data_IF_175945611791
#
_entry.id   IF_175945611791
#
_cell.length_a   1.000
_cell.length_b   1.000
_cell.length_c   1.000
_cell.angle_alpha   90.00
_cell.angle_beta   90.00
_cell.angle_gamma   90.00
#
_symmetry.space_group_name_H-M   'P 1'
#
loop_
_entity.id
_entity.type
_entity.pdbx_description
1 polymer ?
#
# COMPACT_ATOMS: atom_id res chain seq x y z
N UNK A 1 29.77 49.74 11.27
CA UNK A 1 29.77 48.44 11.21
C UNK A 1 30.00 47.64 9.55
N UNK A 2 31.23 47.56 9.25
CA UNK A 2 31.48 47.13 8.32
C UNK A 2 31.48 45.35 8.05
N UNK A 3 30.39 44.72 7.42
CA UNK A 3 30.30 43.55 6.78
C UNK A 3 32.04 43.44 5.88
N UNK A 4 32.56 42.08 6.04
CA UNK A 4 34.03 41.58 5.66
C UNK A 4 33.02 41.25 4.02
N UNK A 5 33.61 41.50 2.99
CA UNK A 5 33.41 40.89 1.74
C UNK A 5 33.84 39.65 1.37
N UNK A 6 34.32 38.86 2.40
CA UNK A 6 34.41 37.06 2.52
C UNK A 6 33.53 36.55 3.35
N UNK A 7 32.48 37.22 3.97
CA UNK A 7 31.59 36.07 4.42
C UNK A 7 30.37 36.27 3.74
N UNK A 8 30.73 37.11 2.26
CA UNK A 8 28.93 37.59 1.43
C UNK A 8 29.48 36.36 0.30
N UNK A 9 30.78 36.53 -0.21
CA UNK A 9 31.29 35.48 -1.10
C UNK A 9 31.46 33.82 -0.57
N UNK A 10 30.69 33.56 0.96
CA UNK A 10 30.60 32.36 1.22
C UNK A 10 29.54 31.87 1.62
N UNK A 11 28.21 32.94 1.60
CA UNK A 11 26.74 33.11 2.10
C UNK A 11 26.42 32.59 0.50
N UNK A 12 27.16 33.30 -0.48
CA UNK A 12 26.70 33.29 -1.90
C UNK A 12 26.89 31.65 -2.73
N UNK A 13 27.96 31.31 -2.02
CA UNK A 13 28.29 29.92 -2.48
C UNK A 13 28.00 28.60 -1.71
N UNK A 14 27.13 28.72 -0.23
CA UNK A 14 26.29 28.24 0.31
C UNK A 14 24.93 28.19 -0.56
N UNK A 15 24.36 28.85 -1.15
CA UNK A 15 22.73 29.27 -1.39
C UNK A 15 23.09 28.50 -2.45
N UNK A 16 24.02 28.43 -3.63
CA UNK A 16 24.09 27.90 -4.84
C UNK A 16 24.15 26.26 -4.72
N UNK A 17 24.30 25.57 -3.92
CA UNK A 17 24.65 24.67 -3.74
C UNK A 17 22.95 23.99 -3.26
N UNK A 18 22.29 24.53 -2.74
CA UNK A 18 20.82 24.37 -2.04
C UNK A 18 20.44 24.10 -3.43
N UNK A 19 20.29 24.47 -4.56
CA UNK A 19 19.70 24.57 -5.97
C UNK A 19 19.64 23.65 -6.69
N UNK A 20 20.42 22.74 -6.28
CA UNK A 20 20.69 21.38 -7.45
C UNK A 20 20.44 19.70 -6.75
N UNK A 21 19.22 19.95 -5.70
CA UNK A 21 18.39 18.75 -5.46
C UNK A 21 17.30 18.86 -7.09
N UNK A 22 18.02 17.58 -7.89
CA UNK A 22 16.83 16.90 -8.98
C UNK A 22 15.24 17.12 -8.30
N UNK A 23 14.48 18.07 -8.93
CA UNK A 23 12.86 17.71 -8.78
C UNK A 23 12.36 16.64 -9.06
N UNK A 24 13.15 15.45 -9.11
CA UNK A 24 12.90 14.03 -10.01
C UNK A 24 13.07 13.05 -9.53
N UNK A 25 12.47 12.37 -8.21
CA UNK A 25 12.79 11.58 -7.86
C UNK A 25 11.30 10.90 -8.80
N UNK A 26 11.43 10.52 -9.95
CA UNK A 26 10.29 9.91 -10.60
C UNK A 26 9.20 8.90 -9.85
N UNK A 27 8.59 9.10 -9.65
CA UNK A 27 7.64 8.02 -8.94
C UNK A 27 7.51 7.14 -10.09
N UNK A 28 8.05 6.04 -9.89
CA UNK A 28 7.57 4.82 -11.27
C UNK A 28 6.44 4.51 -11.09
N UNK A 29 5.79 4.82 -12.47
CA UNK A 29 4.32 4.57 -12.72
C UNK A 29 4.57 2.82 -13.35
N UNK A 30 3.35 2.86 -12.75
CA UNK A 30 2.76 0.81 -12.72
C UNK A 30 1.23 0.65 -13.18
N UNK A 31 1.29 0.00 -14.57
CA UNK A 31 0.42 -0.09 -14.77
C UNK A 31 -0.28 -1.55 -15.31
N UNK A 32 0.52 -2.12 -15.36
CA UNK A 32 0.80 -3.77 -15.86
C UNK A 32 0.72 -4.72 -13.58
N UNK A 33 -0.19 -5.06 -13.37
CA UNK A 33 -0.35 -5.63 -12.16
C UNK A 33 0.61 -6.92 -12.05
N UNK A 34 0.48 -7.88 -13.06
CA UNK A 34 1.17 -9.18 -13.49
C UNK A 34 2.89 -8.78 -13.30
N UNK A 35 3.08 -7.62 -13.74
CA UNK A 35 4.32 -7.34 -14.07
C UNK A 35 4.83 -6.42 -12.60
N UNK A 36 3.78 -6.14 -12.21
CA UNK A 36 4.18 -5.33 -10.55
C UNK A 36 4.29 -6.31 -9.81
N UNK A 37 3.51 -7.68 -9.67
CA UNK A 37 3.83 -8.27 -8.54
C UNK A 37 5.15 -8.90 -8.98
N UNK A 38 5.26 -9.33 -10.17
CA UNK A 38 6.10 -10.29 -10.67
C UNK A 38 8.01 -10.13 -10.66
N UNK A 39 7.72 -8.35 -10.65
CA UNK A 39 8.92 -7.47 -10.98
C UNK A 39 9.40 -6.90 -9.79
N UNK A 40 8.53 -6.32 -9.30
CA UNK A 40 8.70 -5.12 -7.85
C UNK A 40 8.23 -5.69 -6.72
N UNK A 41 7.31 -6.25 -6.30
CA UNK A 41 6.41 -6.50 -5.12
C UNK A 41 7.16 -7.77 -4.77
N UNK A 42 7.25 -8.34 -5.18
CA UNK A 42 7.84 -9.56 -4.65
C UNK A 42 9.93 -9.65 -4.99
N UNK A 43 10.31 -9.81 -5.72
CA UNK A 43 11.60 -9.84 -5.93
C UNK A 43 12.39 -8.43 -5.36
N UNK A 44 11.97 -7.57 -5.41
CA UNK A 44 12.30 -6.14 -4.61
C UNK A 44 12.05 -5.36 -3.12
N UNK A 45 10.16 -5.30 -2.94
CA UNK A 45 9.97 -4.84 -2.16
C UNK A 45 9.97 -5.93 -0.78
N UNK A 46 9.25 -6.88 -1.54
CA UNK A 46 9.73 -7.88 -0.12
C UNK A 46 10.16 -9.68 -0.01
N UNK A 47 11.44 -8.45 -1.22
CA UNK A 47 13.03 -10.05 -1.37
C UNK A 47 13.43 -10.51 0.02
N UNK A 48 13.63 -9.38 1.01
CA UNK A 48 14.26 -10.36 2.34
C UNK A 48 13.40 -10.82 3.05
N UNK A 49 11.56 -11.18 2.65
CA UNK A 49 10.49 -11.17 3.51
C UNK A 49 10.07 -10.12 4.51
N UNK A 50 9.56 -10.56 5.27
CA UNK A 50 8.62 -9.65 5.88
C UNK A 50 7.46 -10.14 6.99
N UNK A 51 6.46 -9.56 7.42
CA UNK A 51 5.15 -9.99 7.68
C UNK A 51 4.42 -9.73 7.56
N UNK A 52 3.64 -10.83 7.32
CA UNK A 52 2.08 -10.75 6.93
C UNK A 52 1.23 -9.59 7.51
N UNK A 53 0.05 -9.35 6.55
CA UNK A 53 -0.98 -7.69 6.97
C UNK A 53 -1.18 -8.48 8.56
N UNK A 54 -2.35 -8.96 8.43
CA UNK A 54 -3.37 -9.63 9.10
C UNK A 54 -2.87 -10.43 10.75
N UNK A 55 -2.34 -11.21 10.15
CA UNK A 55 -1.59 -12.42 11.22
C UNK A 55 -0.49 -12.03 11.97
N UNK A 56 0.20 -10.71 11.17
CA UNK A 56 1.98 -10.38 11.72
C UNK A 56 2.91 -11.60 11.65
N UNK A 57 2.20 -13.09 10.86
CA UNK A 57 3.11 -13.77 10.92
C UNK A 57 4.52 -13.73 10.23
N UNK A 58 5.60 -13.83 10.36
CA UNK A 58 7.00 -13.46 9.50
C UNK A 58 7.05 -14.58 8.75
N UNK A 59 7.84 -14.21 8.07
CA UNK A 59 7.58 -14.86 5.83
C UNK A 59 9.32 -14.76 5.89
N UNK A 60 10.05 -15.88 5.10
CA UNK A 60 10.98 -15.63 4.02
C UNK A 60 10.87 -16.06 3.09
N UNK A 61 9.63 -16.53 2.37
CA UNK A 61 9.46 -17.48 1.24
C UNK A 61 8.05 -17.06 0.70
N UNK A 62 7.64 -17.27 0.06
CA UNK A 62 6.10 -16.68 -0.96
C UNK A 62 5.31 -18.07 -0.26
N UNK A 63 5.69 -18.96 -0.14
CA UNK A 63 5.01 -20.64 -0.04
C UNK A 63 3.66 -20.28 1.04
N UNK A 64 2.24 -20.25 0.63
CA UNK A 64 1.24 -19.98 0.97
C UNK A 64 0.32 -18.65 1.63
N UNK A 65 1.07 -17.88 0.72
CA UNK A 65 0.90 -16.46 0.83
C UNK A 65 0.69 -15.59 -0.52
N UNK A 66 -0.29 -14.94 -0.49
CA UNK A 66 -1.06 -13.91 -1.42
C UNK A 66 -0.64 -12.37 -1.67
N UNK A 67 -0.71 -11.98 -2.33
CA UNK A 67 -1.11 -10.55 -2.45
C UNK A 67 -2.76 -10.04 -2.48
N UNK A 68 -2.77 -8.92 -1.30
CA UNK A 68 -3.81 -8.53 -0.75
C UNK A 68 -3.92 -7.61 -1.27
N UNK A 69 -4.92 -6.50 -1.97
CA UNK A 69 -5.49 -5.51 -2.12
C UNK A 69 -6.02 -5.04 -1.21
N UNK A 70 -6.19 -3.87 -0.11
CA UNK A 70 -6.40 -3.36 1.27
C UNK A 70 -7.54 -2.72 0.73
N UNK A 71 -7.48 -1.96 0.00
CA UNK A 71 -8.66 -1.21 -1.08
C UNK A 71 -9.08 -2.31 -1.77
N UNK A 72 -10.49 -3.03 -1.61
CA UNK A 72 -10.31 -4.03 -2.94
C UNK A 72 -10.65 -3.44 -4.07
N UNK A 73 -10.49 -4.25 -5.18
CA UNK A 73 -10.38 -3.73 -6.41
C UNK A 73 -11.91 -4.18 -6.70
N UNK A 74 -12.52 -4.73 -6.40
CA UNK A 74 -14.25 -4.64 -6.59
C UNK A 74 -14.53 -3.25 -5.96
N UNK A 75 -14.58 -2.28 -4.85
CA UNK A 75 -14.89 -1.52 -4.99
C UNK A 75 -14.41 -0.46 -6.38
N UNK A 76 -13.10 -0.46 -6.66
CA UNK A 76 -12.96 0.14 -8.07
C UNK A 76 -13.38 0.05 -9.17
N UNK A 77 -14.33 -1.21 -9.67
CA UNK A 77 -14.69 -1.62 -10.58
C UNK A 77 -15.89 -1.43 -10.58
N UNK A 78 -16.43 -1.37 -9.38
CA UNK A 78 -17.69 -0.52 -8.94
C UNK A 78 -17.86 1.10 -9.43
N UNK A 79 -16.81 1.68 -8.97
CA UNK A 79 -17.17 3.14 -9.08
C UNK A 79 -16.14 3.31 -10.13
N UNK A 80 -16.15 2.46 -11.41
CA UNK A 80 -15.64 2.62 -12.97
C UNK A 80 -16.44 2.30 -13.76
N UNK A 81 -17.74 1.64 -13.56
CA UNK A 81 -18.79 0.49 -13.93
C UNK A 81 -18.53 -0.27 -14.45
N UNK A 82 -17.52 -1.36 -14.21
CA UNK A 82 -17.23 -2.01 -14.75
C UNK A 82 -17.66 -3.64 -13.96
N UNK A 83 -18.00 -4.48 -14.94
CA UNK A 83 -18.71 -6.25 -14.32
C UNK A 83 -17.19 -7.11 -13.77
N UNK A 84 -16.61 -6.83 -14.20
CA UNK A 84 -15.44 -7.65 -13.25
C UNK A 84 -13.77 -6.62 -13.99
N UNK A 85 -12.67 -7.16 -13.56
CA UNK A 85 -11.83 -6.92 -13.45
C UNK A 85 -11.09 -6.65 -15.20
N UNK A 86 -10.88 -7.86 -15.89
CA UNK A 86 -10.94 -7.93 -17.75
C UNK A 86 -11.25 -6.72 -18.09
N UNK A 87 -12.69 -6.73 -17.96
CA UNK A 87 -13.47 -5.88 -18.62
C UNK A 87 -12.72 -4.07 -18.11
N UNK A 88 -12.39 -4.02 -16.92
CA UNK A 88 -11.95 -3.17 -16.53
C UNK A 88 -10.79 -2.62 -17.12
N UNK A 89 -9.96 -3.69 -17.23
CA UNK A 89 -8.13 -3.28 -17.80
C UNK A 89 -8.50 -3.39 -19.18
N UNK A 90 -9.53 -3.46 -20.11
CA UNK A 90 -10.07 -3.23 -21.31
C UNK A 90 -10.32 -2.06 -21.85
N UNK A 91 -11.12 -1.32 -20.72
CA UNK A 91 -12.03 -0.31 -21.10
C UNK A 91 -11.48 1.06 -20.10
N UNK A 92 -10.76 0.91 -19.36
CA UNK A 92 -10.09 2.45 -18.35
C UNK A 92 -8.63 1.88 -18.03
N UNK A 93 -7.98 2.56 -18.46
CA UNK A 93 -6.63 3.21 -18.98
C UNK A 93 -6.51 3.16 -17.31
N UNK A 94 -7.05 3.56 -16.55
CA UNK A 94 -6.73 4.28 -15.08
C UNK A 94 -6.71 2.99 -14.10
N UNK A 95 -7.14 1.81 -14.41
CA UNK A 95 -7.69 0.52 -13.93
C UNK A 95 -6.33 -0.09 -13.13
N UNK A 96 -5.83 -0.34 -14.44
CA UNK A 96 -4.17 -0.69 -14.68
C UNK A 96 -3.17 -0.06 -13.66
N UNK A 97 -3.08 1.08 -13.36
CA UNK A 97 -2.09 2.30 -12.51
C UNK A 97 -3.38 1.77 -11.17
N UNK A 98 -4.57 1.68 -10.57
CA UNK A 98 -5.00 1.78 -9.22
C UNK A 98 -5.04 -0.28 -9.04
N UNK A 99 -4.52 -0.68 -9.58
CA UNK A 99 -4.86 -1.96 -9.38
C UNK A 99 -3.31 -2.78 -9.18
N UNK A 100 -2.11 -1.71 -9.79
CA UNK A 100 -0.78 -1.78 -9.50
C UNK A 100 -0.12 -0.77 -8.62
N UNK A 101 -1.49 -0.21 -7.59
CA UNK A 101 -0.74 0.79 -6.72
C UNK A 101 0.06 0.18 -5.88
N UNK A 102 1.48 -0.04 -5.13
CA UNK A 102 2.21 -0.77 -4.70
C UNK A 102 1.25 0.03 -2.74
N UNK A 103 1.22 1.07 -3.04
CA UNK A 103 0.60 1.90 -1.54
C UNK A 103 -0.83 0.83 -0.91
N UNK A 104 -1.18 0.09 -2.35
CA UNK A 104 -2.58 -1.11 -1.84
C UNK A 104 -2.56 -1.99 -2.03
N UNK A 105 -0.86 -2.75 -2.25
CA UNK A 105 -0.67 -4.19 -2.19
C UNK A 105 0.04 -4.66 -0.96
N UNK A 106 0.26 -5.66 -0.51
CA UNK A 106 0.59 -6.61 0.89
C UNK A 106 0.30 -7.35 0.94
N UNK A 107 1.41 -8.22 1.83
CA UNK A 107 1.34 -9.93 1.85
C UNK A 107 0.58 -10.23 2.65
N UNK A 108 -0.28 -11.24 2.63
CA UNK A 108 -1.03 -11.89 3.29
C UNK A 108 -1.33 -13.21 3.37
N UNK A 109 -1.95 -14.16 4.28
CA UNK A 109 -1.76 -15.68 4.18
C UNK A 109 -3.19 -16.38 2.84
N UNK A 110 -2.76 -17.17 2.37
CA UNK A 110 -3.62 -17.34 1.17
C UNK A 110 -5.16 -17.17 1.87
N UNK A 111 -5.40 -17.96 2.89
CA UNK A 111 -6.66 -18.14 3.28
C UNK A 111 -7.23 -16.90 3.94
N UNK A 112 -6.56 -15.70 4.15
CA UNK A 112 -7.15 -14.52 4.97
C UNK A 112 -7.67 -13.43 3.91
N UNK A 113 -6.76 -13.33 2.85
CA UNK A 113 -7.54 -12.58 1.93
C UNK A 113 -8.58 -12.68 1.10
N UNK A 114 -9.07 -14.21 0.85
CA UNK A 114 -9.99 -14.46 0.04
C UNK A 114 -11.49 -14.55 1.38
N UNK A 115 -10.92 -14.93 2.55
CA UNK A 115 -12.18 -14.39 3.43
C UNK A 115 -12.41 -13.20 4.11
N UNK A 116 -11.42 -12.64 3.43
CA UNK A 116 -12.29 -10.97 3.69
C UNK A 116 -13.06 -10.13 2.41
N UNK A 117 -12.40 -10.69 1.30
CA UNK A 117 -13.39 -10.46 0.17
C UNK A 117 -13.48 -9.16 0.03
N UNK A 118 -14.44 -8.67 -0.37
CA UNK A 118 -14.64 -6.79 -0.11
C UNK A 118 -15.31 -6.30 0.83
N UNK A 119 -15.21 -6.81 1.92
CA UNK A 119 -15.42 -6.62 3.11
C UNK A 119 -14.82 -5.50 3.38
N UNK A 120 -15.50 -4.13 4.15
CA UNK A 120 -15.09 -3.09 4.64
C UNK A 120 -14.12 -3.25 6.28
N UNK A 121 -13.27 -2.37 6.67
CA UNK A 121 -12.91 -2.95 7.49
C UNK A 121 -13.75 -2.00 9.07
N UNK A 122 -13.96 -2.62 10.06
CA UNK A 122 -14.42 -2.51 10.80
C UNK A 122 -14.06 -3.48 12.79
N UNK A 123 -14.99 -3.13 13.32
CA UNK A 123 -14.78 -3.74 14.68
C UNK A 123 -15.71 -5.33 14.69
N UNK A 124 -15.11 -6.38 14.81
CA UNK A 124 -15.70 -7.54 14.91
C UNK A 124 -15.77 -7.84 16.52
N UNK A 125 -16.71 -8.16 16.96
CA UNK A 125 -16.59 -8.27 18.45
C UNK A 125 -16.29 -10.21 18.87
N UNK A 126 -15.68 -10.29 20.02
CA UNK A 126 -15.46 -11.83 20.66
C UNK A 126 -14.28 -12.13 20.62
N UNK A 127 -14.01 -13.49 20.82
CA UNK A 127 -12.10 -13.92 20.75
C UNK A 127 -11.92 -15.21 19.52
N UNK A 128 -13.02 -14.88 18.68
CA UNK A 128 -12.73 -16.18 17.79
C UNK A 128 -11.36 -16.23 17.06
N UNK A 129 -10.56 -17.18 17.06
CA UNK A 129 -9.62 -17.37 16.11
C UNK A 129 -9.64 -18.34 14.88
N UNK A 130 -10.03 -17.74 13.94
CA UNK A 130 -10.71 -18.90 13.40
C UNK A 130 -9.48 -19.29 11.94
N UNK A 131 -8.16 -18.14 12.32
CA UNK A 131 -7.23 -18.33 11.65
C UNK A 131 -6.13 -18.75 12.05
N UNK A 132 -6.12 -19.69 13.16
CA UNK A 132 -4.91 -19.88 13.88
C UNK A 132 -4.92 -19.28 15.51
N UNK A 133 -4.45 -19.64 16.26
CA UNK A 133 -4.10 -19.40 18.04
C UNK A 133 -3.55 -18.17 17.99
N UNK A 134 -2.50 -17.53 16.84
CA UNK A 134 -1.91 -16.78 16.88
C UNK A 134 -2.23 -15.27 16.35
N UNK A 135 -3.61 -15.35 15.71
CA UNK A 135 -4.15 -14.82 14.39
C UNK A 135 -5.35 -14.59 15.10
N UNK A 136 -5.24 -12.78 15.80
CA UNK A 136 -6.73 -12.38 15.67
C UNK A 136 -7.81 -11.56 14.41
N UNK A 137 -7.52 -12.03 13.44
CA UNK A 137 -7.82 -11.52 12.09
C UNK A 137 -9.04 -12.28 12.22
N UNK A 138 -10.52 -11.29 12.08
CA UNK A 138 -12.04 -12.12 12.25
C UNK A 138 -12.54 -12.18 10.95
N UNK A 139 -13.72 -12.47 10.36
CA UNK A 139 -14.69 -11.89 9.24
C UNK A 139 -16.13 -12.30 10.04
N UNK A 140 -16.77 -10.94 9.79
CA UNK A 140 -18.60 -11.21 9.96
C UNK A 140 -18.54 -10.69 8.94
N UNK A 141 -19.63 -11.72 8.29
CA UNK A 141 -20.36 -11.89 6.72
C UNK A 141 -21.92 -10.67 7.20
N UNK A 142 -22.47 -11.11 8.10
CA UNK A 142 -23.83 -10.79 8.91
C UNK A 142 -23.56 -8.88 8.71
N UNK A 143 -22.19 -8.87 9.83
CA UNK A 143 -22.01 -7.00 9.65
C UNK A 143 -21.45 -6.15 8.56
N UNK A 144 -21.15 -7.37 7.82
CA UNK A 144 -20.01 -6.74 6.53
C UNK A 144 -18.44 -5.97 7.13
N UNK A 145 -18.26 -6.77 7.81
CA UNK A 145 -16.94 -6.12 8.95
C UNK A 145 -15.97 -7.38 8.55
N UNK A 146 -14.48 -6.43 8.80
CA UNK A 146 -13.17 -7.27 9.20
C UNK A 146 -12.20 -6.50 9.73
N UNK A 147 -11.73 -6.62 11.21
CA UNK A 147 -11.40 -6.40 11.97
C UNK A 147 -9.84 -5.23 11.01
N UNK A 148 -9.77 -3.85 11.46
CA UNK A 148 -9.34 -2.94 11.10
C UNK A 148 -7.69 -3.87 11.31
N UNK A 149 -6.69 -4.17 10.34
CA UNK A 149 -5.26 -4.83 10.77
C UNK A 149 -4.87 -3.76 11.88
N UNK A 150 -4.11 -4.39 12.26
CA UNK A 150 -2.97 -3.45 13.19
C UNK A 150 -2.24 -2.48 12.51
N UNK A 151 -3.08 -1.64 11.94
CA UNK A 151 -2.75 -0.10 11.17
C UNK A 151 -2.03 0.78 12.20
N UNK A 152 -2.10 0.43 13.63
CA UNK A 152 -1.38 1.19 14.15
C UNK A 152 0.05 0.96 14.48
N UNK A 153 1.29 0.18 13.86
CA UNK A 153 2.39 -0.02 14.07
C UNK A 153 3.33 -0.35 13.00
N UNK A 154 2.74 -0.25 11.71
CA UNK A 154 3.64 0.44 10.32
C UNK A 154 2.97 1.63 9.82
N UNK A 155 3.94 2.94 9.54
CA UNK A 155 3.32 4.29 9.95
C UNK A 155 2.74 4.36 8.20
N UNK A 156 2.34 3.44 7.52
CA UNK A 156 1.91 3.19 6.31
C UNK A 156 0.44 3.35 6.43
N UNK A 157 0.52 4.94 5.63
CA UNK A 157 -1.24 5.03 5.64
C UNK A 157 -1.67 4.44 4.51
N UNK A 158 -2.15 3.40 4.72
CA UNK A 158 -3.10 3.28 3.60
C UNK A 158 -4.74 3.61 4.08
N UNK A 159 -4.24 5.08 3.44
CA UNK A 159 -5.59 5.46 3.12
C UNK A 159 -6.37 5.24 2.53
N UNK A 160 -8.06 4.85 2.59
CA UNK A 160 -8.87 5.86 2.03
C UNK A 160 -8.70 6.92 0.76
N UNK A 161 -7.68 6.20 0.05
CA UNK A 161 -7.30 6.87 -0.94
C UNK A 161 -8.28 7.09 -2.25
N UNK A 162 -9.33 6.62 -1.93
CA UNK A 162 -10.32 6.73 -2.85
C UNK A 162 -11.56 7.44 -2.87
N UNK A 163 -12.08 8.22 -1.59
CA UNK A 163 -12.85 9.34 -1.65
C UNK A 163 -12.41 10.36 -1.38
N UNK A 164 -11.31 10.94 -2.44
CA UNK A 164 -10.39 12.07 -2.11
C UNK A 164 -8.95 12.35 -0.89
N UNK A 165 -7.96 12.69 -1.60
CA UNK A 165 -6.61 13.19 -1.11
C UNK A 165 -6.28 13.04 0.30
N UNK A 166 -5.39 11.80 0.24
CA UNK A 166 -4.35 12.29 1.18
C UNK A 166 -2.99 13.02 0.65
N UNK A 167 -2.62 13.98 1.03
CA UNK A 167 -1.19 14.45 1.54
C UNK A 167 -1.17 13.69 3.18
N UNK A 168 0.04 13.22 2.80
CA UNK A 168 0.98 13.86 4.04
C UNK A 168 2.69 12.52 3.71
N UNK A 169 3.75 12.98 3.05
CA UNK A 169 4.87 12.22 3.25
C UNK A 169 5.08 12.09 4.98
N UNK A 170 5.95 10.98 5.09
CA UNK A 170 7.46 10.93 5.64
C UNK A 170 7.77 9.55 5.91
N UNK A 171 8.75 9.50 5.35
CA UNK A 171 9.83 8.80 6.38
C UNK A 171 11.01 9.05 5.90
N UNK A 172 11.70 10.41 6.38
CA UNK A 172 12.76 10.62 6.44
C UNK A 172 13.67 9.05 6.72
#
# INVERSE_FOLDING_TARGET
MSQCPRIILVALTVLALWTSVPAGAGQIVLSDYQRTVSVVFWPQLYRNGGETLYCRQPFSNTLGLTVEHVYPMRWVELALDCDHSQACRADHAAYGYMESDLHNLYVTRLGTADARGDLAFGFVPGDRRDFGADCNFKVSIPMGLCPAAAWRLRGDRACLALHGVCLWFAAA
#
